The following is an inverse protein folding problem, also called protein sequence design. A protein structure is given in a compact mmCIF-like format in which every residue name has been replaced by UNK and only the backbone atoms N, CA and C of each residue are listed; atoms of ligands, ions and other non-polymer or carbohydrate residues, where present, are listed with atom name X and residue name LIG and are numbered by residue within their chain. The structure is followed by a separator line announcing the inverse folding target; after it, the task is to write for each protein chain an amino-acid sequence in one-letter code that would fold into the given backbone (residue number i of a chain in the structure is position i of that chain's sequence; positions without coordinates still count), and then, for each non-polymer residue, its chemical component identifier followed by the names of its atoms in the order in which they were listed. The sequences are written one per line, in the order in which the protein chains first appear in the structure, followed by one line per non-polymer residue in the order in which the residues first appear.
data_IF_489853405347
#
_entry.id   IF_489853405347
#
_cell.length_a   1.000
_cell.length_b   1.000
_cell.length_c   1.000
_cell.angle_alpha   90.00
_cell.angle_beta   90.00
_cell.angle_gamma   90.00
#
_symmetry.space_group_name_H-M   'P 1'
#
loop_
_entity.id
_entity.type
_entity.pdbx_description
1 polymer ?
#
# COMPACT_ATOMS: atom_id res chain seq x y z
N UNK A 1 -12.01 -2.01 -22.46
CA UNK A 1 -11.27 -0.54 -21.93
C UNK A 1 -11.05 0.12 -20.58
N UNK A 2 -12.23 0.37 -20.06
CA UNK A 2 -12.84 1.01 -18.48
C UNK A 2 -12.58 0.61 -17.42
N UNK A 3 -12.85 -0.53 -17.43
CA UNK A 3 -12.45 -1.77 -15.98
C UNK A 3 -10.62 -2.15 -16.20
N UNK A 4 -10.41 -1.94 -17.30
CA UNK A 4 -8.74 -1.89 -17.17
C UNK A 4 -8.16 -0.97 -16.68
N UNK A 5 -8.76 -0.04 -16.86
CA UNK A 5 -8.10 1.62 -16.44
C UNK A 5 -8.09 1.58 -15.11
N UNK A 6 -9.71 1.28 -14.88
CA UNK A 6 -10.07 1.60 -13.68
C UNK A 6 -8.86 1.17 -12.93
N UNK A 7 -8.44 -0.53 -12.73
CA UNK A 7 -8.10 -1.61 -12.07
C UNK A 7 -6.76 -1.11 -12.05
N UNK A 8 -6.01 -0.97 -12.73
CA UNK A 8 -4.72 -0.58 -13.17
C UNK A 8 -4.40 1.13 -12.19
N UNK A 9 -5.33 1.94 -12.54
CA UNK A 9 -5.33 3.52 -11.80
C UNK A 9 -5.49 2.78 -10.72
N UNK A 10 -6.12 2.08 -9.75
CA UNK A 10 -6.57 1.80 -8.89
C UNK A 10 -5.16 1.26 -7.66
N UNK A 11 -4.65 0.01 -8.61
CA UNK A 11 -3.59 -1.08 -7.54
C UNK A 11 -2.08 -0.10 -7.89
N UNK A 12 -1.92 1.16 -9.34
CA UNK A 12 -1.04 1.46 -8.86
C UNK A 12 -1.03 2.94 -8.12
N UNK A 13 -2.02 3.56 -7.74
CA UNK A 13 -2.55 4.50 -6.69
C UNK A 13 -1.79 3.77 -5.31
N UNK A 14 -2.23 2.57 -5.63
CA UNK A 14 -2.25 2.08 -4.06
C UNK A 14 -0.03 1.83 -3.60
N UNK A 15 0.32 0.92 -4.88
CA UNK A 15 1.58 0.77 -4.78
C UNK A 15 2.33 2.12 -4.68
N UNK A 16 1.80 3.32 -5.64
CA UNK A 16 2.36 4.42 -5.32
C UNK A 16 2.50 5.03 -4.06
N UNK A 17 1.08 4.75 -3.06
CA UNK A 17 1.11 5.81 -1.86
C UNK A 17 2.09 4.62 -0.92
N UNK A 18 2.49 3.55 -0.89
CA UNK A 18 2.64 2.89 -0.08
C UNK A 18 4.44 3.04 -0.35
N UNK A 19 5.13 3.09 -1.71
CA UNK A 19 6.39 4.01 -1.89
C UNK A 19 6.28 5.50 -0.90
N UNK A 20 5.69 6.38 -1.60
CA UNK A 20 5.76 7.73 -1.26
C UNK A 20 5.47 7.78 0.43
N UNK A 21 4.99 7.10 0.72
CA UNK A 21 4.71 6.86 2.39
C UNK A 21 6.30 6.53 3.22
N UNK A 22 6.72 5.36 2.16
CA UNK A 22 7.79 4.72 3.02
C UNK A 22 8.77 5.75 2.92
N UNK A 23 9.46 6.36 2.10
CA UNK A 23 10.17 7.18 0.94
C UNK A 23 10.07 8.91 2.36
N UNK A 24 8.88 9.29 2.38
CA UNK A 24 8.84 10.22 2.92
C UNK A 24 9.08 9.98 4.57
N UNK A 25 8.82 8.77 5.36
CA UNK A 25 9.37 8.45 6.59
C UNK A 25 10.76 8.43 6.86
N UNK A 26 11.51 7.27 5.95
CA UNK A 26 12.90 7.34 6.10
C UNK A 26 13.50 9.01 5.62
N UNK A 27 13.08 9.55 4.91
CA UNK A 27 13.48 11.15 4.55
C UNK A 27 13.49 11.92 5.97
N UNK A 28 12.19 11.55 6.40
CA UNK A 28 11.87 12.33 7.85
C UNK A 28 12.87 11.72 9.07
N UNK A 29 12.92 10.42 8.99
CA UNK A 29 14.43 10.14 9.98
C UNK A 29 15.38 10.27 9.86
N UNK A 30 15.87 11.19 9.05
CA UNK A 30 17.34 11.48 8.99
C UNK A 30 17.84 10.22 8.19
N UNK A 31 17.35 9.14 7.95
CA UNK A 31 17.76 8.15 7.64
C UNK A 31 17.52 7.54 5.99
N UNK A 32 18.19 8.63 5.40
CA UNK A 32 18.46 8.98 3.76
C UNK A 32 19.32 7.71 2.89
N UNK A 33 20.07 6.98 4.08
CA UNK A 33 20.52 5.53 3.41
C UNK A 33 20.46 5.03 3.19
N UNK A 34 18.97 4.53 3.73
CA UNK A 34 17.89 3.56 3.52
C UNK A 34 17.18 4.10 2.07
N UNK A 35 16.69 4.90 1.87
CA UNK A 35 16.14 5.16 0.48
C UNK A 35 16.47 4.49 -0.87
N UNK A 36 17.77 4.15 -1.07
CA UNK A 36 18.47 3.20 -1.86
C UNK A 36 17.39 1.22 -1.61
N UNK A 37 17.37 1.40 -0.17
CA UNK A 37 16.81 0.19 -0.11
C UNK A 37 15.08 -0.04 -0.57
N UNK A 38 14.98 1.13 -0.56
CA UNK A 38 13.28 1.04 -1.13
C UNK A 38 13.48 0.85 -2.96
N UNK A 39 14.64 1.54 -3.10
CA UNK A 39 14.89 2.02 -4.56
C UNK A 39 15.08 0.50 -5.49
N UNK A 40 15.98 -0.38 -4.51
CA UNK A 40 16.05 -1.65 -4.92
C UNK A 40 15.19 -2.27 -4.77
N UNK A 41 14.41 -2.16 -3.89
CA UNK A 41 12.56 -3.05 -3.68
C UNK A 41 12.10 -2.89 -4.63
N UNK A 42 11.79 -1.63 -5.07
CA UNK A 42 11.03 -1.28 -6.45
C UNK A 42 11.26 -2.06 -7.56
N UNK A 43 12.49 -2.22 -7.89
CA UNK A 43 13.18 -2.90 -9.31
C UNK A 43 12.85 -4.15 -8.78
N UNK A 44 13.49 -4.77 -8.13
CA UNK A 44 13.06 -6.58 -7.40
C UNK A 44 11.94 -6.37 -7.41
N UNK A 45 10.66 -5.79 -6.69
CA UNK A 45 9.30 -6.35 -6.86
C UNK A 45 8.88 -6.12 -8.20
N UNK A 46 8.79 -5.31 -9.33
CA UNK A 46 8.67 -5.35 -10.50
C UNK A 46 8.48 -6.70 -11.17
N UNK A 47 10.06 -7.51 -11.08
CA UNK A 47 10.29 -8.99 -11.59
C UNK A 47 10.22 -9.84 -10.55
N UNK A 48 9.49 -9.67 -9.65
CA UNK A 48 9.21 -10.58 -8.79
C UNK A 48 7.51 -10.63 -9.02
N UNK A 49 6.43 -9.76 -9.29
CA UNK A 49 5.69 -9.70 -9.56
C UNK A 49 5.37 -10.15 -10.99
N UNK A 50 5.63 -9.81 -11.73
CA UNK A 50 5.90 -10.49 -13.01
C UNK A 50 6.16 -12.35 -13.01
N UNK A 51 7.16 -12.65 -12.20
CA UNK A 51 7.35 -14.00 -12.12
C UNK A 51 6.15 -14.70 -10.96
N UNK A 52 5.98 -13.73 -10.02
CA UNK A 52 4.90 -14.37 -9.20
C UNK A 52 3.41 -14.58 -10.02
N UNK A 53 3.13 -13.54 -10.88
CA UNK A 53 1.73 -13.98 -11.55
C UNK A 53 2.52 -14.78 -12.42
N UNK A 54 3.18 -15.35 -13.16
CA UNK A 54 2.86 -16.41 -14.04
C UNK A 54 3.16 -17.66 -13.72
N UNK A 55 4.18 -18.06 -12.16
CA UNK A 55 3.90 -19.15 -11.42
C UNK A 55 2.76 -19.37 -10.36
N UNK A 56 2.02 -18.42 -10.24
CA UNK A 56 0.49 -18.72 -9.40
C UNK A 56 -0.37 -18.92 -10.52
N UNK A 57 -0.41 -18.22 -11.49
CA UNK A 57 -0.88 -18.53 -12.65
C UNK A 57 -1.41 -20.11 -13.21
N UNK A 58 -0.07 -20.70 -12.73
CA UNK A 58 0.30 -22.39 -13.17
C UNK A 58 -0.03 -23.11 -11.58
N UNK A 59 0.03 -22.56 -10.76
CA UNK A 59 -0.23 -23.16 -9.09
C UNK A 59 -1.59 -23.77 -9.14
N UNK A 60 -1.64 -24.88 -8.70
CA UNK A 60 -2.86 -25.63 -8.50
C UNK A 60 -3.79 -25.23 -7.28
N UNK A 61 -3.25 -24.56 -6.15
CA UNK A 61 -4.18 -24.08 -5.15
C UNK A 61 -3.66 -22.54 -4.89
N UNK A 62 -3.73 -21.22 -6.21
CA UNK A 62 -3.92 -20.20 -5.98
C UNK A 62 -4.42 -19.24 -5.02
N UNK A 63 -5.58 -19.65 -4.26
CA UNK A 63 -6.19 -18.67 -3.04
C UNK A 63 -5.33 -19.28 -2.18
N UNK A 64 -4.79 -20.47 -1.80
CA UNK A 64 -4.17 -20.40 -0.67
C UNK A 64 -2.65 -19.97 -0.79
N UNK A 65 -1.81 -19.55 -1.54
CA UNK A 65 -0.71 -18.83 -1.78
C UNK A 65 -0.94 -17.38 -1.64
N UNK A 66 -1.59 -16.60 -2.45
CA UNK A 66 -2.41 -15.25 -1.95
C UNK A 66 -2.94 -15.45 -0.34
N UNK A 67 -3.57 -15.97 -0.07
CA UNK A 67 -3.92 -15.40 1.47
C UNK A 67 -2.87 -15.92 2.58
N UNK A 68 -1.51 -16.67 2.30
CA UNK A 68 -0.10 -17.03 2.98
C UNK A 68 0.38 -15.54 2.76
N UNK A 69 0.85 -14.89 1.57
CA UNK A 69 1.43 -13.94 1.44
C UNK A 69 0.42 -12.62 1.67
N UNK A 70 -0.57 -12.56 2.73
CA UNK A 70 -1.36 -11.87 2.05
C UNK A 70 -1.50 -11.29 3.89
N UNK A 71 -0.84 -12.87 4.83
CA UNK A 71 -1.30 -12.50 6.29
C UNK A 71 0.18 -12.67 6.96
N UNK A 72 1.17 -12.69 6.19
CA UNK A 72 2.53 -12.31 5.89
C UNK A 72 2.66 -10.93 6.17
N UNK A 73 2.27 -10.17 5.09
CA UNK A 73 2.26 -8.89 4.73
C UNK A 73 1.26 -8.12 6.20
N UNK A 74 0.43 -8.64 7.03
CA UNK A 74 -0.69 -8.57 7.64
C UNK A 74 0.27 -8.30 9.00
N UNK A 75 1.16 -8.87 9.08
CA UNK A 75 2.31 -8.82 10.23
C UNK A 75 3.47 -7.75 9.84
N UNK A 76 3.79 -8.08 8.88
CA UNK A 76 4.69 -6.89 8.88
C UNK A 76 4.54 -5.24 8.69
N UNK A 77 2.91 -5.08 8.10
CA UNK A 77 2.48 -3.87 7.97
C UNK A 77 2.32 -3.63 9.59
N UNK A 78 1.53 -4.77 10.21
CA UNK A 78 1.45 -4.31 11.48
C UNK A 78 2.19 -4.00 12.65
N UNK A 79 3.65 -5.16 12.11
CA UNK A 79 4.72 -4.16 13.03
C UNK A 79 5.06 -2.74 12.18
N UNK A 80 5.07 -2.31 11.35
CA UNK A 80 5.30 -0.91 10.75
C UNK A 80 4.42 -0.15 11.85
N UNK A 81 3.27 0.06 11.40
CA UNK A 81 1.83 0.46 12.07
C UNK A 81 2.31 0.73 13.90
N UNK A 82 2.31 -0.45 14.56
CA UNK A 82 3.04 0.44 15.87
C UNK A 82 4.54 0.83 16.11
N UNK A 83 5.34 0.65 14.76
CA UNK A 83 6.75 1.15 14.77
C UNK A 83 6.26 2.61 14.95
N UNK A 84 5.33 2.76 13.71
CA UNK A 84 4.93 4.25 13.39
C UNK A 84 4.36 4.73 14.75
N UNK A 85 3.32 4.31 14.92
CA UNK A 85 2.38 4.82 16.28
C UNK A 85 3.41 5.36 18.10
N UNK A 86 4.30 4.32 17.63
CA UNK A 86 5.04 4.28 18.67
C UNK A 86 5.87 5.58 18.69
N UNK A 87 6.74 6.18 17.58
CA UNK A 87 7.50 6.84 16.75
C UNK A 87 6.87 8.69 16.98
N UNK A 88 5.52 8.31 16.68
CA UNK A 88 4.01 9.80 16.06
C UNK A 88 4.32 9.95 17.38
N UNK A 89 4.19 8.89 18.75
CA UNK A 89 4.04 9.43 20.17
C UNK A 89 5.58 10.16 20.36
N UNK A 90 6.70 9.93 20.32
CA UNK A 90 7.83 9.90 20.81
C UNK A 90 8.30 11.51 20.30
N UNK A 91 7.70 11.88 18.99
CA UNK A 91 7.95 12.76 18.21
C UNK A 91 7.07 14.31 18.85
N UNK A 92 6.49 14.13 20.06
CA UNK A 92 5.45 14.94 20.47
C UNK A 92 6.16 15.16 21.63
N UNK A 93 7.04 14.72 22.28
CA UNK A 93 8.03 14.87 23.84
C UNK A 93 9.20 15.58 23.12
N UNK A 94 9.76 14.78 22.02
CA UNK A 94 10.96 15.26 21.69
C UNK A 94 11.60 16.55 20.82
N UNK A 95 10.39 17.55 20.43
CA UNK A 95 10.02 18.85 20.11
C UNK A 95 10.44 19.63 21.35
N UNK A 96 10.01 19.42 22.88
CA UNK A 96 10.33 20.06 23.82
C UNK A 96 11.65 19.81 24.70
N UNK A 97 12.30 18.44 24.15
CA UNK A 97 13.52 17.99 24.78
C UNK A 97 14.81 18.17 24.02
N UNK A 98 15.01 19.21 23.28
CA UNK A 98 16.45 18.82 22.28
C UNK A 98 17.01 17.80 21.28
N UNK A 99 17.49 18.59 20.56
CA UNK A 99 18.21 18.28 19.48
C UNK A 99 19.52 17.07 19.98
N UNK A 100 19.72 16.51 19.17
CA UNK A 100 21.22 15.74 19.56
C UNK A 100 21.05 14.53 20.73
N UNK A 101 20.60 13.27 20.61
CA UNK A 101 21.26 11.91 20.61
C UNK A 101 21.03 10.38 20.64
N UNK A 102 19.89 10.84 19.21
CA UNK A 102 19.85 9.23 18.75
C UNK A 102 19.18 9.24 17.43
N UNK A 103 20.59 9.62 16.58
CA UNK A 103 20.85 8.76 15.47
C UNK A 103 20.69 7.34 15.64
N UNK A 104 20.14 6.46 16.31
CA UNK A 104 20.64 5.24 16.14
C UNK A 104 20.83 4.66 14.78
N UNK A 105 22.39 4.22 14.63
CA UNK A 105 22.69 3.72 13.13
C UNK A 105 21.60 3.09 12.80
N UNK A 106 21.27 3.34 11.66
CA UNK A 106 20.08 1.76 10.77
C UNK A 106 20.95 0.86 10.00
N UNK A 107 21.12 0.17 11.35
CA UNK A 107 21.79 -1.19 11.10
C UNK A 107 21.89 -1.81 9.73
N UNK A 108 22.34 -2.97 9.02
CA UNK A 108 21.82 -3.76 8.09
C UNK A 108 20.83 -4.31 8.17
N UNK A 109 20.55 -4.67 9.55
CA UNK A 109 18.70 -5.19 9.70
C UNK A 109 17.57 -4.07 9.20
N UNK A 110 17.61 -3.09 9.59
CA UNK A 110 16.94 -1.72 9.01
C UNK A 110 17.05 -1.79 7.44
N UNK A 111 17.84 -2.15 6.88
CA UNK A 111 18.44 -1.76 5.13
C UNK A 111 17.27 -2.97 4.72
N UNK A 112 17.75 -4.09 5.27
CA UNK A 112 16.92 -5.80 4.67
C UNK A 112 15.50 -5.62 4.83
N UNK A 113 14.92 -4.84 6.24
CA UNK A 113 13.28 -4.71 6.48
C UNK A 113 12.67 -3.81 5.65
N UNK A 114 13.64 -2.44 5.42
CA UNK A 114 12.70 -1.73 4.59
C UNK A 114 12.85 -1.98 3.22
N UNK A 115 13.71 -2.84 2.50
CA UNK A 115 14.30 -3.52 1.00
C UNK A 115 12.89 -4.61 1.18
N UNK A 116 12.86 -5.90 1.92
CA UNK A 116 11.82 -6.88 1.89
C UNK A 116 10.47 -6.16 2.28
N UNK A 117 9.70 -5.54 2.92
CA UNK A 117 8.94 -4.44 3.13
C UNK A 117 8.42 -3.98 1.68
N UNK A 118 9.47 -2.83 1.34
CA UNK A 118 8.71 -2.75 -0.23
C UNK A 118 8.79 -3.35 -1.20
N UNK A 119 9.89 -4.54 -1.35
CA UNK A 119 9.85 -5.76 -2.09
C UNK A 119 8.23 -6.23 -2.11
N UNK A 120 7.57 -6.99 -0.84
CA UNK A 120 6.92 -7.67 -0.58
C UNK A 120 5.66 -6.72 -0.88
N UNK A 121 5.71 -5.61 -0.43
CA UNK A 121 4.13 -5.02 -0.66
C UNK A 121 4.09 -4.48 -2.19
N UNK A 122 5.07 -4.04 -2.67
CA UNK A 122 4.76 -3.91 -4.28
C UNK A 122 4.53 -5.19 -5.11
N UNK A 123 5.15 -6.36 -4.72
CA UNK A 123 5.02 -7.56 -5.29
C UNK A 123 3.63 -7.82 -5.16
N UNK A 124 3.36 -7.45 -4.29
CA UNK A 124 1.08 -7.97 -3.88
C UNK A 124 0.31 -7.28 -4.74
N UNK A 125 1.04 -5.59 -4.91
CA UNK A 125 -0.25 -5.19 -5.48
C UNK A 125 0.20 -5.60 -6.91
N UNK A 126 1.29 -5.94 -7.33
CA UNK A 126 1.87 -5.98 -8.99
C UNK A 126 1.06 -7.61 -9.19
N UNK A 127 1.08 -8.48 -7.94
CA UNK A 127 0.61 -9.88 -8.73
C UNK A 127 -1.02 -9.58 -8.38
N UNK A 128 -1.45 -8.53 -7.53
CA UNK A 128 -3.36 -8.66 -7.72
C UNK A 128 -3.93 -7.89 -8.97
N UNK A 129 -2.74 -6.82 -9.52
CA UNK A 129 -3.29 -6.25 -10.78
C UNK A 129 -2.73 -7.07 -11.76
N UNK A 130 -1.78 -8.40 -12.11
CA UNK A 130 -1.52 -9.24 -12.78
C UNK A 130 -3.24 -10.51 -12.75
N UNK A 131 -3.56 -10.71 -11.80
CA UNK A 131 -4.83 -11.58 -11.73
C UNK A 131 -5.83 -11.43 -11.95
N UNK A 132 -6.46 -9.56 -11.86
CA UNK A 132 -7.33 -9.27 -11.88
C UNK A 132 -7.50 -8.68 -13.66
N UNK A 133 -6.23 -8.46 -13.89
CA UNK A 133 -6.18 -8.54 -15.66
C UNK A 133 -5.89 -9.60 -16.17
N UNK A 134 -5.53 -10.73 -15.47
CA UNK A 134 -5.87 -12.59 -16.61
C UNK A 134 -7.19 -12.60 -16.53
N UNK A 135 -8.34 -12.32 -15.52
CA UNK A 135 -9.47 -12.39 -15.61
C UNK A 135 -10.09 -11.48 -16.17
N UNK A 136 -10.10 -10.29 -16.24
CA UNK A 136 -10.55 -9.60 -17.45
C UNK A 136 -10.59 -9.78 -19.12
N UNK A 137 -9.15 -10.14 -19.21
CA UNK A 137 -8.41 -10.46 -20.42
C UNK A 137 -9.45 -12.03 -21.04
N UNK A 138 -9.88 -13.01 -20.38
CA UNK A 138 -10.90 -13.91 -20.50
C UNK A 138 -11.95 -13.30 -20.79
N UNK A 139 -13.03 -11.92 -20.50
CA UNK A 139 -14.14 -11.24 -20.19
C UNK A 139 -14.20 -10.81 -21.58
N UNK A 140 -12.84 -9.53 -21.81
CA UNK A 140 -12.84 -8.44 -22.80
C UNK A 140 -11.98 -8.88 -24.26
N UNK A 141 -12.35 -8.45 -25.03
CA UNK A 141 -10.87 -8.08 -26.23
C UNK A 141 -9.76 -7.71 -25.53
N UNK A 142 -8.91 -8.66 -26.10
CA UNK A 142 -7.35 -8.55 -25.22
C UNK A 142 -6.46 -7.23 -25.71
N UNK A 143 -7.01 -6.22 -26.58
CA UNK A 143 -6.52 -5.29 -26.99
C UNK A 143 -6.60 -4.39 -26.09
N UNK A 144 -8.05 -4.28 -26.20
CA UNK A 144 -9.02 -2.94 -25.37
C UNK A 144 -8.20 -3.03 -23.60
N UNK A 145 -8.35 -4.31 -23.51
CA UNK A 145 -8.16 -4.09 -22.10
C UNK A 145 -6.38 -3.82 -21.59
N UNK A 146 -5.34 -4.09 -22.83
CA UNK A 146 -4.05 -3.85 -22.48
C UNK A 146 -3.91 -2.10 -22.89
N UNK A 147 -4.77 -1.15 -23.17
CA UNK A 147 -4.62 -0.14 -23.90
C UNK A 147 -5.28 0.32 -22.47
N UNK A 148 -6.26 0.16 -21.64
CA UNK A 148 -6.68 0.66 -20.74
C UNK A 148 -5.55 0.13 -19.72
N UNK A 149 -5.23 -0.71 -19.33
CA UNK A 149 -4.47 -1.32 -18.32
C UNK A 149 -2.72 0.06 -18.60
N UNK A 150 -2.89 0.27 -19.81
CA UNK A 150 -1.24 0.97 -19.81
C UNK A 150 -1.38 2.45 -19.53
N UNK A 151 -2.82 3.08 -20.21
CA UNK A 151 -3.31 4.19 -19.52
C UNK A 151 -3.20 4.55 -18.59
N UNK A 152 -4.30 3.66 -17.69
CA UNK A 152 -3.97 3.97 -15.71
C UNK A 152 -2.91 3.60 -14.96
N UNK A 153 -1.49 2.52 -15.84
CA UNK A 153 -0.39 2.76 -15.15
C UNK A 153 0.21 4.09 -15.71
N UNK A 154 -0.03 4.77 -16.69
CA UNK A 154 1.03 5.77 -16.93
C UNK A 154 0.36 6.99 -16.04
N UNK A 155 -0.74 6.77 -15.86
CA UNK A 155 -1.65 8.25 -15.37
C UNK A 155 -1.05 7.99 -14.04
N UNK A 156 -1.16 6.66 -13.10
CA UNK A 156 -0.93 6.25 -11.36
C UNK A 156 0.83 6.83 -11.63
N UNK A 157 1.47 6.57 -12.83
CA UNK A 157 2.99 6.86 -12.76
C UNK A 157 3.48 8.34 -12.55
N UNK A 158 2.44 8.89 -13.85
CA UNK A 158 2.41 10.54 -13.71
C UNK A 158 1.87 11.14 -12.68
N UNK A 159 0.93 10.84 -11.74
CA UNK A 159 0.72 11.29 -10.66
C UNK A 159 1.65 10.99 -9.21
N UNK A 160 2.37 9.34 -9.20
CA UNK A 160 3.33 9.57 -8.62
C UNK A 160 4.46 10.48 -8.71
N UNK A 161 4.91 10.64 -10.03
CA UNK A 161 6.26 11.79 -10.18
C UNK A 161 5.75 13.15 -9.64
N UNK A 162 4.39 13.59 -9.90
CA UNK A 162 4.07 14.99 -9.49
C UNK A 162 4.53 15.10 -7.81
N UNK A 163 3.96 14.11 -7.17
CA UNK A 163 3.62 14.19 -5.82
C UNK A 163 5.17 14.05 -5.21
N UNK A 164 6.03 13.36 -6.08
CA UNK A 164 7.30 13.03 -5.65
C UNK A 164 7.83 14.27 -5.93
N UNK A 165 8.29 15.19 -6.67
CA UNK A 165 8.55 16.18 -7.22
C UNK A 165 7.94 17.19 -6.01
N UNK A 166 6.69 17.60 -5.54
CA UNK A 166 6.15 18.48 -5.21
C UNK A 166 5.65 18.29 -3.49
N UNK A 167 5.79 16.62 -3.09
CA UNK A 167 5.56 16.57 -2.15
C UNK A 167 6.27 17.09 -0.48
N UNK A 168 7.34 17.80 -1.18
CA UNK A 168 8.60 18.16 0.19
C UNK A 168 8.03 19.76 0.79
N UNK A 169 6.84 20.03 0.11
CA UNK A 169 6.15 21.56 0.56
C UNK A 169 5.32 21.01 1.73
N UNK A 170 4.85 19.94 2.05
CA UNK A 170 3.64 19.35 3.09
C UNK A 170 4.49 19.53 4.29
N UNK A 171 3.78 19.89 5.64
CA UNK A 171 3.85 20.29 6.45
C UNK A 171 3.64 18.82 7.13
N UNK A 172 5.18 18.75 8.12
CA UNK A 172 5.82 17.13 8.57
C UNK A 172 4.63 16.82 9.59
N UNK A 173 3.88 17.26 10.51
CA UNK A 173 2.86 16.64 11.31
C UNK A 173 1.86 15.86 10.69
N UNK A 174 1.52 17.01 9.99
CA UNK A 174 0.44 16.59 8.74
C UNK A 174 0.32 15.23 8.25
N UNK A 175 1.54 15.50 7.57
CA UNK A 175 2.25 14.09 6.96
C UNK A 175 2.08 12.80 7.55
N UNK A 176 2.70 12.67 8.73
CA UNK A 176 2.70 11.84 9.63
C UNK A 176 1.47 10.73 10.29
N UNK A 177 0.54 12.06 10.48
CA UNK A 177 -0.93 12.17 10.83
C UNK A 177 -1.78 10.76 9.52
N UNK A 178 -1.65 11.70 8.08
CA UNK A 178 -2.44 11.16 7.27
C UNK A 178 -1.65 9.79 6.90
N UNK A 179 -0.40 9.27 6.88
CA UNK A 179 -0.02 8.21 6.62
C UNK A 179 -0.34 7.11 8.05
N UNK A 180 -0.24 7.25 9.01
CA UNK A 180 -1.01 6.72 10.36
C UNK A 180 -2.35 6.18 10.08
N UNK A 181 -3.15 7.42 9.74
CA UNK A 181 -4.51 6.82 9.22
C UNK A 181 -4.51 5.84 8.06
N UNK A 182 -4.37 6.08 6.92
CA UNK A 182 -3.74 5.24 5.81
C UNK A 182 -3.25 3.59 6.21
N UNK A 183 -2.62 3.69 7.15
CA UNK A 183 -1.47 2.46 7.55
C UNK A 183 -2.76 1.35 7.95
N UNK A 184 -3.40 2.48 9.25
CA UNK A 184 -4.12 1.19 9.63
C UNK A 184 -5.79 0.66 8.87
N UNK A 185 -5.93 1.28 7.71
CA UNK A 185 -7.07 1.55 7.02
C UNK A 185 -6.83 0.17 6.21
N UNK A 186 -5.11 0.28 5.49
CA UNK A 186 -4.50 -0.49 4.82
C UNK A 186 -4.39 -2.26 5.56
N UNK A 187 -3.86 -1.66 6.59
CA UNK A 187 -3.83 -3.06 7.55
C UNK A 187 -5.06 -3.88 7.86
N UNK A 188 -6.26 -3.19 8.15
CA UNK A 188 -7.63 -3.71 7.82
C UNK A 188 -7.89 -4.24 6.81
N UNK A 189 -8.03 -3.60 5.28
CA UNK A 189 -8.07 -3.79 4.34
C UNK A 189 -7.18 -5.90 3.85
N UNK A 190 -6.09 -5.40 4.74
CA UNK A 190 -5.37 -7.00 3.91
C UNK A 190 -5.44 -7.99 4.93
N UNK A 191 -5.83 -7.74 6.33
CA UNK A 191 -6.40 -8.79 7.22
C UNK A 191 -8.02 -9.18 6.57
N UNK A 192 -8.64 -8.41 5.74
CA UNK A 192 -9.95 -8.94 5.26
C UNK A 192 -9.31 -9.78 3.98
N UNK A 193 -9.16 -9.59 3.34
CA UNK A 193 -8.37 -10.00 2.18
C UNK A 193 -7.91 -11.73 2.25
N UNK A 194 -7.13 -11.73 3.27
CA UNK A 194 -5.78 -12.60 3.90
C UNK A 194 -7.34 -13.58 4.44
N UNK A 195 -7.84 -13.25 5.46
CA UNK A 195 -8.81 -14.03 6.04
C UNK A 195 -9.82 -14.41 4.39
N UNK A 196 -10.13 -13.67 3.93
CA UNK A 196 -11.18 -14.55 2.87
C UNK A 196 -11.01 -15.38 1.76
N UNK A 197 -8.97 -15.61 1.31
CA UNK A 197 -8.94 -16.49 0.73
C UNK A 197 -8.46 -17.74 1.30
N UNK A 198 -7.89 -17.24 2.73
CA UNK A 198 -8.01 -18.68 3.49
C UNK A 198 -9.52 -19.60 3.81
N UNK A 199 -10.29 -18.90 3.71
CA UNK A 199 -11.73 -19.46 3.85
C UNK A 199 -11.80 -19.72 2.25
N UNK A 200 -11.54 -19.26 1.49
CA UNK A 200 -11.50 -20.39 -0.19
C UNK A 200 -10.65 -21.19 -0.06
N UNK A 201 -9.45 -21.23 0.21
CA UNK A 201 -8.49 -22.09 0.34
C UNK A 201 -8.96 -23.56 1.43
N UNK A 202 -10.40 -23.45 1.96
CA UNK A 202 -10.47 -24.49 3.09
C UNK A 202 -9.48 -24.46 3.93
N UNK A 203 -8.25 -23.28 4.30
CA UNK A 203 -7.80 -24.58 5.58
C UNK A 203 -7.76 -24.28 6.97
N UNK A 204 -9.17 -23.12 6.77
CA UNK A 204 -9.17 -22.59 8.40
C UNK A 204 -10.05 -23.68 9.43
N UNK A 205 -10.00 -24.31 10.50
CA UNK A 205 -10.18 -24.76 11.11
C UNK A 205 -12.08 -24.30 11.96
N UNK A 206 -12.55 -24.06 10.73
CA UNK A 206 -13.84 -23.16 10.63
C UNK A 206 -14.92 -23.70 9.67
N UNK A 207 -16.12 -23.84 9.36
CA UNK A 207 -16.88 -23.19 8.63
C UNK A 207 -16.66 -22.63 7.17
N UNK A 208 -15.73 -23.22 6.62
CA UNK A 208 -14.83 -22.07 5.51
C UNK A 208 -15.81 -21.75 4.53
N UNK A 209 -16.77 -22.39 3.81
CA UNK A 209 -18.02 -22.18 2.99
C UNK A 209 -19.11 -21.26 3.63
N UNK A 210 -18.83 -21.01 4.79
CA UNK A 210 -20.12 -20.15 5.53
C UNK A 210 -19.27 -18.71 5.43
N UNK A 211 -17.80 -18.82 6.38
CA UNK A 211 -17.13 -17.50 6.40
C UNK A 211 -16.40 -17.06 4.77
N UNK A 212 -16.64 -17.69 4.08
CA UNK A 212 -16.27 -17.21 2.53
C UNK A 212 -17.42 -16.42 1.91
N UNK A 213 -18.35 -17.02 2.17
CA UNK A 213 -19.91 -16.38 2.02
C UNK A 213 -20.13 -15.16 2.42
N UNK A 214 -19.72 -15.03 3.76
CA UNK A 214 -19.39 -13.34 4.42
C UNK A 214 -18.22 -12.34 3.91
N UNK A 215 -17.41 -13.12 3.56
CA UNK A 215 -16.26 -12.44 3.67
C UNK A 215 -16.13 -11.77 1.83
N UNK A 216 -16.53 -12.34 0.68
CA UNK A 216 -17.10 -12.24 -0.79
C UNK A 216 -17.37 -10.99 -0.48
N UNK A 217 -18.59 -9.83 -0.04
CA UNK A 217 -18.84 -8.83 0.05
C UNK A 217 -17.73 -7.57 -0.23
N UNK A 218 -16.32 -8.21 0.82
CA UNK A 218 -15.46 -7.74 1.68
C UNK A 218 -13.81 -8.03 0.63
N UNK A 219 -14.04 -9.02 -0.68
CA UNK A 219 -12.93 -9.15 -0.94
C UNK A 219 -12.75 -8.02 -2.25
N UNK A 220 -11.98 -8.71 -3.16
CA UNK A 220 -11.54 -7.91 -4.29
C UNK A 220 -12.26 -6.93 -4.98
N UNK A 221 -13.33 -8.07 -5.29
CA UNK A 221 -14.22 -7.64 -6.22
C UNK A 221 -15.32 -7.54 -5.70
N UNK A 222 -16.12 -7.03 -4.65
CA UNK A 222 -16.62 -7.01 -3.54
C UNK A 222 -17.42 -5.40 -3.51
N UNK A 223 -18.44 -5.13 -3.08
CA UNK A 223 -18.99 -4.18 -2.95
C UNK A 223 -18.23 -3.31 -2.48
N UNK A 224 -17.55 -3.64 -1.00
CA UNK A 224 -17.21 -3.29 -0.05
C UNK A 224 -15.38 -3.15 -0.13
N UNK A 225 -15.56 -4.06 -0.89
CA UNK A 225 -13.65 -4.25 -1.03
C UNK A 225 -13.34 -2.70 -1.58
N UNK A 226 -14.07 -2.49 -2.48
CA UNK A 226 -14.23 -1.43 -3.48
C UNK A 226 -14.38 0.19 -2.87
N UNK A 227 -15.44 -0.20 -2.00
CA UNK A 227 -15.32 1.34 -0.96
C UNK A 227 -14.11 1.22 0.08
N UNK A 228 -14.05 0.49 0.55
CA UNK A 228 -12.63 0.11 1.31
C UNK A 228 -11.33 1.17 0.38
N UNK A 229 -11.14 0.34 -1.01
CA UNK A 229 -10.18 0.83 -1.47
C UNK A 229 -10.33 2.32 -1.73
N UNK A 230 -11.04 2.65 -2.24
CA UNK A 230 -11.69 4.54 -2.07
C UNK A 230 -11.58 4.96 -0.98
N UNK A 231 -12.14 4.49 0.31
CA UNK A 231 -11.60 5.09 1.50
C UNK A 231 -10.49 5.25 1.81
N UNK A 232 -9.17 3.95 1.47
CA UNK A 232 -7.87 4.04 1.32
C UNK A 232 -7.19 5.78 0.89
N UNK A 233 -7.79 5.96 -0.31
CA UNK A 233 -7.27 7.36 -0.51
C UNK A 233 -8.14 8.58 0.06
N UNK A 234 -9.56 8.19 -0.70
CA UNK A 234 -10.26 9.66 0.27
C UNK A 234 -10.39 10.18 1.23
N UNK A 235 -10.00 9.11 2.04
CA UNK A 235 -9.52 9.65 3.99
C UNK A 235 -8.43 10.33 4.09
N UNK A 236 -7.25 9.76 3.61
CA UNK A 236 -6.37 10.47 3.46
C UNK A 236 -6.05 11.80 2.86
N UNK A 237 -7.01 12.08 1.17
CA UNK A 237 -7.35 13.13 0.86
C UNK A 237 -7.71 14.03 1.41
N UNK A 238 -9.05 13.86 1.91
CA UNK A 238 -9.72 14.25 2.55
C UNK A 238 -8.94 14.89 4.23
N UNK A 239 -8.11 14.53 4.73
CA UNK A 239 -7.63 14.68 5.39
C UNK A 239 -6.94 15.97 5.81
N UNK A 240 -5.43 16.05 4.24
CA UNK A 240 -5.03 16.39 3.67
C UNK A 240 -5.76 17.59 3.71
N UNK A 241 -6.87 17.61 2.99
CA UNK A 241 -7.88 18.76 2.54
C UNK A 241 -8.34 19.81 3.50
N UNK A 242 -8.79 19.22 4.51
CA UNK A 242 -9.14 19.69 5.65
C UNK A 242 -8.31 20.17 6.81
N UNK A 243 -7.24 20.26 6.70
CA UNK A 243 -5.69 20.33 7.44
C UNK A 243 -5.42 21.72 6.36
N UNK A 244 -5.31 21.53 5.09
CA UNK A 244 -5.08 22.74 4.55
C UNK A 244 -5.66 23.82 4.68
N UNK A 245 -7.21 23.74 4.93
CA UNK A 245 -8.24 24.83 5.14
C UNK A 245 -8.12 25.51 6.06
N UNK A 246 -7.70 24.58 7.60
CA UNK A 246 -7.57 24.67 8.48
C UNK A 246 -6.19 25.87 8.54
N UNK A 247 -5.12 25.48 7.65
CA UNK A 247 -3.66 26.30 7.82
C UNK A 247 -4.18 27.94 7.24
N UNK A 248 -5.27 27.73 6.33
CA UNK A 248 -5.40 29.12 5.27
C UNK A 248 -6.08 29.73 6.28
N UNK A 249 -6.98 28.90 7.12
CA UNK A 249 -7.68 30.07 8.03
C UNK A 249 -7.34 30.82 9.14
N UNK A 250 -6.16 30.22 9.90
CA UNK A 250 -5.39 30.45 10.81
C UNK A 250 -4.29 31.82 10.15
N UNK A 251 -4.01 31.53 8.99
CA UNK A 251 -3.35 32.83 8.28
C UNK A 251 -4.41 33.84 8.12
N UNK A 252 -5.47 33.36 8.09
CA UNK A 252 -6.72 34.82 7.23
C UNK A 252 -6.55 36.11 9.16
N UNK A 253 -6.59 35.14 10.43
CA UNK A 253 -7.02 35.91 11.26
C UNK A 253 -5.73 36.35 12.01
N UNK A 254 -4.55 36.19 11.62
CA UNK A 254 -3.35 37.18 12.13
C UNK A 254 -2.37 38.13 11.61
#
# INVERSE_FOLDING_TARGET
MFQSFVITLREGLEAFLIVAISLAYLRKRGQNRLVPAVRWGIGISVLLSVVAGVLLGKASNQPLWEGILALVAVVLVGSLVVHMWRAAKTLRKDIEHQLAASATQAGKAAFWGVFFFTALMITREGMEMALLMNTLLFQVSSVEACWGALLGLVLAAGLAWMWSRYGHRIQLGLFLQVTSVFLVLFLFQLFIYGFHELTEAAVLPLDNEKWHWITEPYGPDGVYGQWLSFALVLIPVGWLLVAWVRERRQLATS
#
